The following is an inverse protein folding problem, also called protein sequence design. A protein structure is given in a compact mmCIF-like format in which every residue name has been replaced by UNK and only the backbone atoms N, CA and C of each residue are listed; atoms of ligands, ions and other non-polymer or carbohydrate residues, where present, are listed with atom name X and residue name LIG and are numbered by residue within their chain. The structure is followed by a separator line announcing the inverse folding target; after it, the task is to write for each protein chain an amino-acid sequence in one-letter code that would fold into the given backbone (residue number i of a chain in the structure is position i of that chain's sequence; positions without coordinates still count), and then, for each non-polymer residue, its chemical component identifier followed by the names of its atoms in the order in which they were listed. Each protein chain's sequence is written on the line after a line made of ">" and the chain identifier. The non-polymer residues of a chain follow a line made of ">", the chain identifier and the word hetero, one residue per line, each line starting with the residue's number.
data_IF_840604036437
#
_entry.id   IF_840604036437
#
_cell.length_a   1.000
_cell.length_b   1.000
_cell.length_c   1.000
_cell.angle_alpha   90.00
_cell.angle_beta   90.00
_cell.angle_gamma   90.00
#
_symmetry.space_group_name_H-M   'P 1'
#
loop_
_entity.id
_entity.type
_entity.pdbx_description
1 polymer ?
#
# COMPACT_ATOMS: atom_id res chain seq x y z
N UNK A 1 23.14 0.55 21.57
CA UNK A 1 23.59 -0.43 21.34
C UNK A 1 23.35 -0.29 20.03
N UNK A 2 23.85 -0.97 19.38
CA UNK A 2 24.13 -1.09 17.72
C UNK A 2 24.00 -2.69 17.66
N UNK A 3 22.70 -3.13 17.41
CA UNK A 3 22.73 -4.21 16.84
C UNK A 3 23.78 -4.79 15.88
N UNK A 4 24.11 -5.77 15.94
CA UNK A 4 25.16 -6.77 15.08
C UNK A 4 24.05 -6.95 13.73
N UNK A 5 24.03 -6.23 12.66
CA UNK A 5 23.23 -6.82 11.41
C UNK A 5 23.69 -8.12 10.77
N UNK A 6 23.58 -8.95 11.14
CA UNK A 6 24.05 -10.39 11.66
C UNK A 6 23.72 -10.66 9.57
N UNK A 7 24.61 -11.36 8.91
CA UNK A 7 24.28 -11.70 7.44
C UNK A 7 22.68 -12.11 7.48
N UNK A 8 22.18 -12.15 6.16
CA UNK A 8 20.58 -12.55 6.20
C UNK A 8 21.30 -13.91 4.94
N UNK A 9 19.90 -14.75 5.33
CA UNK A 9 19.97 -15.83 3.76
C UNK A 9 18.87 -15.35 3.44
N UNK A 10 19.76 -15.31 1.70
CA UNK A 10 18.52 -15.15 0.52
C UNK A 10 17.41 -15.34 0.53
N UNK A 11 17.68 -16.46 1.00
CA UNK A 11 15.62 -17.03 0.88
C UNK A 11 14.96 -16.24 1.70
N UNK A 12 15.39 -15.91 2.95
CA UNK A 12 14.72 -14.98 3.89
C UNK A 12 14.01 -13.55 3.39
N UNK A 13 15.19 -12.78 2.35
CA UNK A 13 15.14 -12.22 1.76
C UNK A 13 13.95 -11.65 0.63
N UNK A 14 14.57 -12.89 -0.09
CA UNK A 14 13.43 -13.30 -1.14
C UNK A 14 11.69 -13.21 -0.91
N UNK A 15 11.35 -14.01 0.25
CA UNK A 15 10.65 -14.30 0.97
C UNK A 15 9.83 -13.20 1.50
N UNK A 16 10.47 -12.26 1.98
CA UNK A 16 10.10 -11.03 2.34
C UNK A 16 9.49 -9.92 1.54
N UNK A 17 10.60 -9.95 0.20
CA UNK A 17 9.86 -9.54 -0.97
C UNK A 17 8.73 -9.94 -1.63
N UNK A 18 8.59 -11.18 -1.45
CA UNK A 18 7.43 -12.00 -1.64
C UNK A 18 5.89 -11.73 -1.10
N UNK A 19 6.31 -11.46 0.42
CA UNK A 19 5.29 -11.32 1.29
C UNK A 19 4.93 -9.29 1.20
N UNK A 20 6.01 -8.64 0.86
CA UNK A 20 5.43 -7.19 0.69
C UNK A 20 4.48 -7.07 -0.56
N UNK A 21 5.18 -7.86 -1.60
CA UNK A 21 4.03 -7.85 -2.88
C UNK A 21 2.91 -8.29 -2.97
N UNK A 22 2.60 -9.53 -2.03
CA UNK A 22 1.14 -9.60 -1.74
C UNK A 22 0.14 -8.85 -0.88
N UNK A 23 1.31 -8.01 0.10
CA UNK A 23 0.36 -7.71 0.98
C UNK A 23 -0.02 -6.04 -0.17
N UNK A 24 1.24 -5.49 -0.85
CA UNK A 24 1.04 -4.57 -2.01
C UNK A 24 -0.31 -4.65 -2.60
N UNK A 25 -0.45 -5.89 -3.07
CA UNK A 25 -1.77 -6.19 -4.05
C UNK A 25 -3.09 -6.23 -3.40
N UNK A 26 -2.71 -6.52 -2.26
CA UNK A 26 -4.43 -6.57 -1.26
C UNK A 26 -4.29 -5.00 -0.93
N UNK A 27 -3.69 -4.45 -0.40
CA UNK A 27 -3.62 -2.40 -0.93
C UNK A 27 -4.29 -1.98 -1.97
N UNK A 28 -3.92 -2.40 -3.10
CA UNK A 28 -3.62 -1.95 -4.42
C UNK A 28 -5.69 -2.33 -4.46
N UNK A 29 -5.96 -3.52 -4.44
CA UNK A 29 -7.22 -4.38 -4.89
C UNK A 29 -8.19 -3.75 -3.81
N UNK A 30 -8.21 -3.35 -2.40
CA UNK A 30 -9.15 -2.46 -1.94
C UNK A 30 -8.74 -0.89 -2.37
N UNK A 31 -7.63 -0.24 -3.06
CA UNK A 31 -8.29 0.52 -3.57
C UNK A 31 -9.09 0.23 -5.48
N UNK A 32 -9.01 -0.63 -6.08
CA UNK A 32 -9.82 -0.94 -6.80
C UNK A 32 -11.11 -1.14 -6.48
N UNK A 33 -11.49 -2.10 -5.50
CA UNK A 33 -13.30 -1.56 -4.90
C UNK A 33 -13.84 -0.12 -4.03
N UNK A 34 -12.70 0.53 -4.09
CA UNK A 34 -12.81 2.01 -3.56
C UNK A 34 -13.10 2.84 -4.81
N UNK A 35 -12.57 2.44 -5.74
CA UNK A 35 -12.44 3.19 -7.52
C UNK A 35 -14.07 2.91 -7.87
N UNK A 36 -14.67 1.96 -7.69
CA UNK A 36 -15.69 0.99 -8.41
C UNK A 36 -16.79 1.78 -7.95
N UNK A 37 -16.59 1.62 -6.61
CA UNK A 37 -18.18 1.98 -5.89
C UNK A 37 -18.20 3.66 -6.32
N UNK A 38 -17.15 4.10 -5.99
CA UNK A 38 -17.01 5.68 -6.62
C UNK A 38 -17.37 5.84 -7.61
N UNK A 39 -16.58 5.38 -9.10
CA UNK A 39 -17.13 5.53 -10.08
C UNK A 39 -18.79 5.17 -11.03
N UNK A 40 -19.31 4.14 -10.23
CA UNK A 40 -20.27 3.35 -11.06
C UNK A 40 -21.46 3.97 -10.26
N UNK A 41 -21.46 4.12 -8.60
CA UNK A 41 -22.45 4.19 -7.49
C UNK A 41 -22.61 5.69 -7.21
N UNK A 42 -21.35 6.04 -6.73
CA UNK A 42 -21.11 7.51 -6.67
C UNK A 42 -21.17 8.88 -7.56
N UNK A 43 -21.55 8.32 -8.37
CA UNK A 43 -21.28 9.46 -10.05
C UNK A 43 -19.67 10.15 -10.41
N UNK A 44 -18.70 9.55 -9.86
CA UNK A 44 -17.25 9.83 -9.90
C UNK A 44 -16.76 9.50 -11.25
N UNK A 45 -18.05 8.84 -12.48
CA UNK A 45 -17.44 8.62 -13.41
C UNK A 45 -17.73 10.04 -14.46
N UNK A 46 -18.24 10.78 -14.06
CA UNK A 46 -17.86 12.20 -14.97
C UNK A 46 -16.70 12.52 -14.61
N UNK A 47 -15.41 12.14 -14.09
CA UNK A 47 -14.34 12.88 -13.58
C UNK A 47 -13.26 12.65 -14.41
N UNK A 48 -13.27 11.55 -14.98
CA UNK A 48 -12.69 10.59 -15.72
C UNK A 48 -13.42 9.44 -16.93
N UNK A 49 -12.92 9.37 -17.87
CA UNK A 49 -13.28 8.58 -19.40
C UNK A 49 -13.19 6.92 -18.72
N UNK A 50 -12.39 6.62 -17.96
CA UNK A 50 -12.05 5.00 -17.94
C UNK A 50 -11.45 5.53 -16.85
N UNK A 51 -11.61 3.84 -15.64
CA UNK A 51 -11.00 3.84 -14.37
C UNK A 51 -8.75 3.82 -14.65
N UNK A 52 -8.92 4.60 -13.77
CA UNK A 52 -7.32 4.73 -13.95
C UNK A 52 -6.38 3.26 -13.48
N UNK A 53 -5.51 2.70 -14.13
CA UNK A 53 -5.00 1.46 -14.00
C UNK A 53 -3.37 1.43 -12.86
N UNK A 54 -3.06 2.46 -13.06
CA UNK A 54 -1.63 2.57 -12.73
C UNK A 54 -1.95 2.65 -10.69
N UNK A 55 -1.09 2.16 -10.11
CA UNK A 55 -1.32 2.97 -8.37
C UNK A 55 -1.71 4.57 -8.21
N UNK A 56 -0.65 5.03 -8.90
CA UNK A 56 -0.28 5.87 -8.30
C UNK A 56 -1.97 7.07 -9.31
N UNK A 57 -2.13 6.82 -10.22
CA UNK A 57 -3.49 7.66 -11.01
C UNK A 57 -4.70 6.70 -9.82
N UNK A 58 -4.45 5.44 -9.76
CA UNK A 58 -6.14 5.21 -8.39
C UNK A 58 -5.87 5.91 -7.42
N UNK A 59 -4.81 6.21 -6.69
CA UNK A 59 -4.81 6.94 -5.68
C UNK A 59 -5.01 8.29 -5.96
N UNK A 60 -4.54 9.22 -6.80
CA UNK A 60 -5.52 10.33 -7.09
C UNK A 60 -6.41 10.57 -7.57
N UNK A 61 -7.21 9.61 -8.42
CA UNK A 61 -8.60 9.85 -8.76
C UNK A 61 -9.47 9.18 -7.62
N UNK A 62 -8.94 8.62 -6.30
CA UNK A 62 -9.57 8.50 -4.67
C UNK A 62 -9.32 9.61 -4.45
N UNK A 63 -8.42 10.60 -4.05
CA UNK A 63 -8.77 11.86 -3.32
C UNK A 63 -9.43 12.27 -4.57
N UNK A 64 -10.26 12.64 -5.59
CA UNK A 64 -10.41 13.33 -6.68
C UNK A 64 -11.86 13.08 -6.56
N UNK A 65 -12.36 11.90 -6.14
CA UNK A 65 -13.69 11.69 -6.59
C UNK A 65 -13.99 11.54 -4.89
N UNK A 66 -13.87 11.63 -3.82
CA UNK A 66 -13.90 11.62 -2.81
C UNK A 66 -14.18 13.42 -2.40
N UNK A 67 -12.97 13.67 -2.83
CA UNK A 67 -13.57 15.38 -2.86
C UNK A 67 -14.68 15.74 -3.46
N UNK A 68 -14.98 15.22 -4.42
CA UNK A 68 -16.09 15.58 -5.84
C UNK A 68 -17.69 15.37 -5.29
N UNK A 69 -17.66 14.38 -4.54
CA UNK A 69 -18.78 13.64 -3.77
C UNK A 69 -19.40 14.28 -2.49
N UNK A 70 -20.75 14.93 -2.74
CA UNK A 70 -20.93 15.90 -2.12
C UNK A 70 -21.59 15.06 -0.23
N UNK A 71 -21.64 13.94 -0.84
CA UNK A 71 -22.47 12.73 0.57
C UNK A 71 -20.94 12.75 1.10
N UNK A 72 -19.85 12.49 0.96
CA UNK A 72 -18.36 12.03 1.53
C UNK A 72 -17.57 13.74 2.03
N UNK A 73 -18.25 14.53 2.03
CA UNK A 73 -17.60 15.76 2.13
C UNK A 73 -16.69 15.78 3.92
N UNK A 74 -17.59 14.99 4.37
CA UNK A 74 -17.43 14.58 5.40
C UNK A 74 -16.08 13.58 5.74
N UNK A 75 -15.93 12.54 4.79
CA UNK A 75 -14.99 11.89 4.69
C UNK A 75 -13.88 11.75 4.39
N UNK A 76 -13.64 13.18 3.67
CA UNK A 76 -12.68 13.84 2.56
C UNK A 76 -11.21 13.54 3.40
N UNK A 77 -10.85 14.73 4.83
CA UNK A 77 -9.89 14.56 5.47
C UNK A 77 -9.05 12.98 5.63
N UNK A 78 -9.99 11.95 6.19
CA UNK A 78 -9.45 10.39 6.04
C UNK A 78 -9.11 9.88 5.10
N UNK A 79 -9.49 10.57 3.50
CA UNK A 79 -9.67 9.80 2.31
C UNK A 79 -8.27 10.33 1.98
N UNK A 80 -7.82 11.97 2.23
CA UNK A 80 -6.68 12.20 1.94
C UNK A 80 -5.84 11.56 3.09
N UNK A 81 -5.81 11.52 4.20
CA UNK A 81 -4.68 10.80 4.89
C UNK A 81 -4.18 9.70 4.38
N UNK A 82 -5.53 8.73 4.01
CA UNK A 82 -5.16 7.29 3.07
C UNK A 82 -4.60 7.35 2.25
N UNK A 83 -4.63 8.47 1.21
CA UNK A 83 -3.90 8.81 -0.20
C UNK A 83 -2.42 9.08 0.35
N UNK A 84 -2.57 9.85 1.22
CA UNK A 84 -1.13 10.60 1.28
C UNK A 84 0.27 9.13 2.16
N UNK A 85 -0.31 8.45 2.69
CA UNK A 85 0.29 6.83 3.56
C UNK A 85 0.16 6.41 1.80
N UNK A 86 -0.83 5.97 1.43
CA UNK A 86 -0.58 5.31 0.15
C UNK A 86 0.36 5.47 -0.71
N UNK A 87 0.72 6.94 -1.16
CA UNK A 87 1.98 7.81 -1.70
C UNK A 87 3.29 7.13 -0.90
N UNK A 88 3.38 7.36 0.08
CA UNK A 88 4.90 6.99 0.65
C UNK A 88 4.91 5.15 0.49
N UNK A 89 3.90 4.81 0.94
CA UNK A 89 3.73 3.32 0.70
C UNK A 89 4.18 2.86 -0.73
N UNK A 90 3.88 3.30 -1.58
CA UNK A 90 4.08 3.01 -2.97
C UNK A 90 5.35 3.12 -3.11
N UNK A 91 6.28 4.51 -2.63
CA UNK A 91 7.55 4.71 -2.77
C UNK A 91 8.38 3.74 -2.43
N UNK A 92 8.05 3.44 -1.05
CA UNK A 92 8.66 2.48 -0.09
C UNK A 92 8.68 1.12 -0.38
N UNK A 93 7.62 0.45 -1.30
CA UNK A 93 7.80 -0.87 -1.98
C UNK A 93 8.10 -0.58 -3.69
N UNK A 94 8.01 0.73 -4.41
CA UNK A 94 9.15 0.79 -5.47
C UNK A 94 10.72 0.52 -5.22
N UNK A 95 10.88 1.20 -4.13
CA UNK A 95 12.72 1.17 -3.62
C UNK A 95 12.40 -0.94 -3.19
N UNK A 96 11.71 -1.40 -2.40
CA UNK A 96 12.17 -2.84 -2.41
C UNK A 96 12.15 -3.77 -3.65
N UNK A 97 11.04 -3.53 -4.71
CA UNK A 97 10.76 -4.67 -5.29
C UNK A 97 11.34 -4.24 -6.43
N UNK A 98 11.30 -3.03 -6.86
CA UNK A 98 11.90 -2.61 -8.97
C UNK A 98 13.27 -2.10 -8.00
N UNK A 99 14.08 -1.35 -7.14
CA UNK A 99 15.11 -1.25 -6.75
C UNK A 99 16.39 -2.27 -7.58
N UNK A 100 17.56 -2.12 -8.02
CA UNK A 100 18.15 -3.33 -8.45
C UNK A 100 18.85 -3.19 -7.30
N UNK A 101 18.37 -4.30 -6.27
CA UNK A 101 20.29 -4.65 -5.39
C UNK A 101 21.08 -4.82 -6.89
N UNK A 102 22.35 -4.46 -6.26
CA UNK A 102 23.48 -4.28 -6.87
C UNK A 102 24.12 -6.19 -6.44
N UNK A 103 23.55 -6.44 -5.98
CA UNK A 103 23.41 -8.48 -5.18
C UNK A 103 23.36 -9.35 -5.80
N UNK A 104 23.17 -9.28 -7.44
CA UNK A 104 23.12 -10.69 -7.72
C UNK A 104 24.45 -11.35 -7.98
N UNK A 105 24.51 -12.26 -6.90
CA UNK A 105 25.53 -13.22 -6.73
C UNK A 105 26.16 -13.61 -4.84
N UNK A 106 25.17 -13.67 -4.07
CA UNK A 106 25.56 -14.75 -3.09
C UNK A 106 24.62 -15.36 -2.14
N UNK A 107 25.10 -16.41 -1.69
CA UNK A 107 23.95 -17.10 -0.62
C UNK A 107 23.35 -15.89 1.09
N UNK A 108 24.17 -15.34 1.16
CA UNK A 108 24.36 -14.37 1.93
C UNK A 108 24.19 -13.14 1.57
N UNK A 109 23.34 -12.29 2.10
CA UNK A 109 23.25 -10.53 2.01
C UNK A 109 23.51 -9.99 3.56
N UNK A 110 24.45 -9.19 3.25
CA UNK A 110 24.89 -7.86 4.36
C UNK A 110 24.17 -7.13 4.20
N UNK A 111 23.74 -6.42 5.55
CA UNK A 111 22.95 -5.39 5.65
C UNK A 111 23.23 -3.83 6.27
N UNK A 112 23.12 -2.69 5.90
CA UNK A 112 21.87 -2.47 5.27
C UNK A 112 22.11 -2.59 3.39
N UNK A 113 21.23 -3.14 2.88
CA UNK A 113 20.89 -3.39 1.44
C UNK A 113 21.08 -2.35 0.71
N UNK A 114 22.46 -1.90 -0.65
CA UNK A 114 22.01 -0.62 -1.06
C UNK A 114 21.21 -0.99 -2.66
N UNK A 115 20.47 -0.14 -2.33
CA UNK A 115 19.24 -0.68 -3.73
C UNK A 115 19.26 0.76 -4.32
N UNK A 116 19.23 0.33 -5.85
CA UNK A 116 19.48 1.43 -6.62
C UNK A 116 18.22 1.68 -8.09
N UNK A 117 17.80 2.58 -8.44
CA UNK A 117 16.99 2.91 -9.26
C UNK A 117 17.14 3.84 -10.09
N UNK A 118 16.93 4.09 -11.32
CA UNK A 118 16.83 4.92 -12.31
C UNK A 118 15.75 6.49 -11.78
N UNK A 119 16.40 7.40 -11.72
CA UNK A 119 15.45 8.55 -11.63
C UNK A 119 14.67 8.75 -12.83
N UNK A 120 12.72 8.86 -12.85
CA UNK A 120 12.23 9.16 -13.75
C UNK A 120 11.58 10.84 -14.14
N UNK A 121 11.35 11.42 -15.30
CA UNK A 121 11.51 10.13 -16.66
C UNK A 121 13.00 10.38 -16.81
N UNK A 122 13.78 11.24 -16.69
CA UNK A 122 15.14 11.31 -17.54
C UNK A 122 15.90 9.96 -17.61
N UNK A 123 15.73 9.28 -16.56
CA UNK A 123 16.65 7.82 -16.74
C UNK A 123 18.62 8.75 -16.74
N UNK A 124 18.64 9.70 -16.65
CA UNK A 124 20.38 10.46 -16.82
C UNK A 124 20.88 10.27 -15.06
N UNK A 125 19.95 10.37 -14.15
CA UNK A 125 20.21 9.88 -12.82
C UNK A 125 20.04 8.36 -12.04
N UNK A 126 20.76 8.07 -11.66
CA UNK A 126 20.78 6.88 -10.54
C UNK A 126 20.75 6.99 -8.52
N UNK A 127 19.30 7.01 -8.03
CA UNK A 127 18.95 7.21 -7.09
C UNK A 127 19.56 5.73 -6.28
N UNK A 128 19.71 5.97 -4.91
CA UNK A 128 20.28 5.45 -4.05
C UNK A 128 19.70 5.59 -2.75
N UNK A 129 19.19 4.24 -1.98
CA UNK A 129 18.46 4.02 -0.65
C UNK A 129 19.06 2.66 -0.19
N UNK A 130 19.67 3.20 1.04
CA UNK A 130 19.75 2.45 2.15
C UNK A 130 18.72 1.37 2.81
N UNK A 131 18.42 0.40 3.15
CA UNK A 131 17.09 -0.10 3.48
C UNK A 131 17.43 -1.65 3.87
N UNK A 132 17.08 -2.17 5.07
CA UNK A 132 17.17 -2.83 5.77
C UNK A 132 16.08 -4.03 5.34
N UNK A 133 15.94 -5.63 6.63
CA UNK A 133 14.81 -6.36 6.50
C UNK A 133 13.88 -5.78 7.31
N UNK A 134 14.15 -5.06 8.53
CA UNK A 134 13.39 -4.55 9.38
C UNK A 134 12.29 -3.35 8.38
N UNK A 135 12.84 -2.67 7.22
CA UNK A 135 12.41 -1.65 6.35
C UNK A 135 11.19 -2.58 5.59
N UNK A 136 12.07 -3.32 4.94
CA UNK A 136 11.47 -4.41 4.08
C UNK A 136 9.82 -4.72 4.86
N UNK A 137 9.86 -5.83 5.87
CA UNK A 137 8.81 -5.68 7.14
C UNK A 137 7.59 -4.90 7.37
N UNK A 138 8.30 -3.57 7.56
CA UNK A 138 7.53 -2.45 7.97
C UNK A 138 6.70 -2.03 7.04
N UNK A 139 7.10 -1.76 5.49
CA UNK A 139 6.98 -1.71 4.34
C UNK A 139 5.65 -2.51 4.21
N UNK A 140 5.85 -3.85 4.42
CA UNK A 140 4.55 -4.96 3.97
C UNK A 140 3.39 -4.83 5.46
N UNK A 141 3.90 -4.85 6.15
CA UNK A 141 2.60 -4.50 7.93
C UNK A 141 2.04 -3.30 7.18
N UNK A 142 2.41 -1.89 7.04
CA UNK A 142 2.10 -0.79 6.25
C UNK A 142 0.95 -1.03 4.84
N UNK A 143 1.44 -1.71 4.07
CA UNK A 143 0.57 -2.53 3.36
C UNK A 143 -0.39 -3.24 3.24
N UNK A 144 -0.68 -4.19 4.64
CA UNK A 144 -2.03 -4.74 4.90
C UNK A 144 -2.17 -3.90 6.13
N UNK A 145 -2.16 -3.34 7.06
CA UNK A 145 -2.69 -1.86 7.61
C UNK A 145 -3.51 -1.10 6.95
N UNK A 146 -2.73 -0.66 5.15
CA UNK A 146 -3.53 0.63 4.36
C UNK A 146 -4.57 -0.46 3.96
N UNK A 147 -4.49 -1.51 3.35
CA UNK A 147 -5.53 -2.78 2.83
C UNK A 147 -6.94 -2.60 4.04
N UNK A 148 -6.54 -3.06 4.92
CA UNK A 148 -7.27 -2.92 6.09
C UNK A 148 -8.18 -1.62 6.01
N UNK A 149 -7.66 -0.68 6.71
CA UNK A 149 -7.93 0.91 6.43
C UNK A 149 -8.68 1.57 5.41
N UNK A 150 -8.87 0.74 3.89
CA UNK A 150 -9.49 1.20 2.97
C UNK A 150 -10.89 -0.06 3.12
N UNK A 151 -10.35 -0.95 3.51
CA UNK A 151 -12.24 -1.76 3.60
C UNK A 151 -12.72 -0.93 4.66
N UNK A 152 -12.26 -0.72 6.14
CA UNK A 152 -12.72 0.46 6.69
C UNK A 152 -13.86 1.02 6.66
N UNK A 153 -12.88 2.24 5.74
CA UNK A 153 -13.24 3.11 4.84
C UNK A 153 -14.65 2.73 3.96
N UNK A 154 -14.72 1.99 2.96
CA UNK A 154 -15.36 1.10 1.99
C UNK A 154 -16.58 1.06 3.50
N UNK A 155 -16.76 0.36 4.00
CA UNK A 155 -18.01 -0.14 4.80
C UNK A 155 -18.25 1.02 5.87
N UNK A 156 -17.47 2.35 5.83
CA UNK A 156 -18.52 2.91 6.97
C UNK A 156 -18.32 4.21 6.16
N UNK A 157 -18.17 4.04 5.09
CA UNK A 157 -18.25 5.49 4.78
C UNK A 157 -18.95 5.44 3.00
N UNK A 158 -19.21 4.22 2.71
CA UNK A 158 -19.83 4.15 1.24
C UNK A 158 -21.16 3.36 1.63
N UNK A 159 -21.62 3.17 2.63
CA UNK A 159 -22.89 2.46 3.13
C UNK A 159 -23.37 1.07 2.76
N UNK A 160 -21.85 0.21 2.69
CA UNK A 160 -21.82 -1.26 2.11
C UNK A 160 -22.29 -1.80 3.23
N UNK A 161 -22.43 -1.58 4.83
CA UNK A 161 -22.64 -2.15 5.83
C UNK A 161 -23.78 -0.87 6.62
N UNK A 162 -23.70 -1.22 8.01
CA UNK A 162 -24.66 -0.64 8.87
C UNK A 162 -23.43 -0.85 9.77
N UNK A 163 -23.27 0.43 10.79
CA UNK A 163 -21.81 0.59 11.43
C UNK A 163 -21.73 -0.50 12.70
N UNK A 164 -23.07 -1.18 13.18
CA UNK A 164 -23.29 -2.38 13.89
C UNK A 164 -22.50 -3.59 12.79
N UNK A 165 -23.29 -4.01 11.84
CA UNK A 165 -22.39 -5.11 11.12
C UNK A 165 -20.69 -4.83 10.93
N UNK A 166 -20.65 -3.91 10.83
CA UNK A 166 -18.80 -3.57 10.98
C UNK A 166 -18.14 -3.86 12.24
N UNK A 167 -18.77 -3.72 13.46
CA UNK A 167 -18.18 -3.81 14.67
C UNK A 167 -18.59 -5.57 15.38
N UNK A 168 -19.68 -5.77 13.98
CA UNK A 168 -19.73 -7.56 14.89
C UNK A 168 -18.78 -8.17 14.19
N UNK A 169 -18.41 -7.72 12.59
CA UNK A 169 -17.71 -8.52 11.75
C UNK A 169 -16.34 -8.13 12.41
N UNK A 170 -15.93 -7.50 13.08
CA UNK A 170 -14.43 -6.54 13.75
C UNK A 170 -14.29 -7.75 15.27
N UNK A 171 -15.74 -7.94 15.49
CA UNK A 171 -15.56 -8.72 16.61
C UNK A 171 -15.72 -10.30 16.80
N UNK A 172 -16.35 -10.64 15.78
CA UNK A 172 -16.62 -12.65 15.40
C UNK A 172 -15.29 -12.57 14.50
N UNK A 173 -13.94 -12.04 14.57
CA UNK A 173 -12.80 -11.89 14.15
C UNK A 173 -11.76 -12.38 15.22
N UNK A 174 -12.16 -12.03 16.51
CA UNK A 174 -11.42 -11.84 17.67
C UNK A 174 -11.98 -13.06 18.42
N UNK A 175 -13.02 -14.08 17.81
CA UNK A 175 -13.68 -15.19 18.67
C UNK A 175 -12.40 -16.34 17.86
N UNK A 176 -12.20 -16.01 16.58
CA UNK A 176 -11.15 -17.40 16.28
C UNK A 176 -10.16 -17.32 16.23
N UNK A 177 -9.58 -16.14 16.88
CA UNK A 177 -7.87 -16.40 16.98
C UNK A 177 -7.69 -16.18 18.88
N UNK A 178 -8.63 -17.27 18.93
CA UNK A 178 -7.85 -17.68 20.71
C UNK A 178 -6.88 -18.67 20.31
N UNK A 179 -5.67 -18.34 20.30
CA UNK A 179 -4.49 -19.43 20.90
C UNK A 179 -4.19 -19.84 22.51
#
# INVERSE_FOLDING_TARGET
>A
MILSLDPIQREDFERAIGKLAISWAAAEHAFDHCLSILFYEKGASSLAAVLPLNARAKIKFFQKAVKATPELAGAFPRAEELANAAFRILDDRNWCIHGTASMIGGTLFDQPFNLSRFERPSMEAIEHKEVTMDFIQETSESCAKLSLALAVFMFRKFGLFSEEAVEDALRGVREDFSF
#
